data_IF_813215922848
#
_entry.id   IF_813215922848
#
_cell.length_a   1.000
_cell.length_b   1.000
_cell.length_c   1.000
_cell.angle_alpha   90.00
_cell.angle_beta   90.00
_cell.angle_gamma   90.00
#
_symmetry.space_group_name_H-M   'P 1'
#
loop_
_entity.id
_entity.type
_entity.pdbx_description
1 polymer ?
#
# COMPACT_ATOMS: atom_id res chain seq x y z
N UNK A 1 7.70 14.21 3.57
CA UNK A 1 7.91 13.85 2.15
C UNK A 1 7.84 14.47 1.33
N UNK A 2 8.74 14.52 -0.06
CA UNK A 2 8.73 14.86 -1.10
C UNK A 2 8.34 13.81 -2.47
N UNK A 3 7.56 14.63 -3.28
CA UNK A 3 7.10 14.24 -4.40
C UNK A 3 7.97 13.99 -5.65
N UNK A 4 8.16 12.69 -6.08
CA UNK A 4 9.29 12.58 -7.41
C UNK A 4 8.99 12.04 -8.40
N UNK A 5 9.56 12.57 -9.66
CA UNK A 5 8.63 11.87 -10.99
C UNK A 5 9.41 10.47 -11.52
N UNK A 6 10.44 10.41 -10.62
CA UNK A 6 11.59 9.29 -10.53
C UNK A 6 10.86 8.16 -10.05
N UNK A 7 11.68 6.67 -10.36
CA UNK A 7 11.58 5.28 -9.29
C UNK A 7 11.96 5.77 -8.03
N UNK A 8 11.40 5.35 -7.09
CA UNK A 8 12.03 6.08 -5.49
C UNK A 8 11.72 4.43 -4.93
N UNK A 9 12.74 4.63 -3.38
CA UNK A 9 12.03 3.04 -2.96
C UNK A 9 10.73 3.21 -2.07
N UNK A 10 10.07 4.24 -2.36
CA UNK A 10 8.73 4.35 -1.52
C UNK A 10 8.03 5.05 -2.25
N UNK A 11 6.80 4.32 -2.14
CA UNK A 11 5.25 5.45 -3.17
C UNK A 11 4.28 5.31 -2.16
N UNK A 12 3.77 6.74 -1.75
CA UNK A 12 2.32 7.24 -1.43
C UNK A 12 1.45 6.64 -1.93
N UNK A 13 0.32 5.78 -1.35
CA UNK A 13 -0.92 5.60 -1.82
C UNK A 13 -2.03 5.59 -1.25
N UNK A 14 -3.30 5.96 -1.61
CA UNK A 14 -4.19 6.56 -0.97
C UNK A 14 -4.62 4.79 -0.33
N UNK A 15 -5.02 5.35 0.94
CA UNK A 15 -5.26 4.52 1.63
C UNK A 15 -7.07 4.76 2.68
N UNK A 16 -7.42 3.56 2.69
CA UNK A 16 -8.86 3.49 2.91
C UNK A 16 -8.84 2.52 4.32
N UNK A 17 -10.35 2.97 5.36
CA UNK A 17 -10.59 2.05 6.82
C UNK A 17 -12.18 2.20 6.45
N UNK A 18 -12.50 0.76 6.97
CA UNK A 18 -13.62 0.64 7.50
C UNK A 18 -14.29 0.64 9.06
N UNK A 19 -13.43 1.04 9.73
CA UNK A 19 -13.62 1.31 10.87
C UNK A 19 -14.56 2.91 11.03
N UNK A 20 -15.64 3.30 12.37
CA UNK A 20 -16.00 4.08 12.68
C UNK A 20 -15.21 5.38 13.48
N UNK A 21 -14.51 4.50 13.98
CA UNK A 21 -13.91 5.12 14.97
C UNK A 21 -12.01 5.27 15.05
N UNK A 22 -11.57 4.88 14.24
CA UNK A 22 -10.49 4.85 13.70
C UNK A 22 -9.86 5.49 12.35
N UNK A 23 -9.18 5.77 11.59
CA UNK A 23 -8.54 6.96 10.78
C UNK A 23 -7.35 6.22 9.69
N UNK A 24 -7.81 6.78 8.57
CA UNK A 24 -6.37 6.05 7.34
C UNK A 24 -6.67 6.56 6.28
N UNK A 25 -5.72 7.40 6.22
CA UNK A 25 -5.77 8.47 5.05
C UNK A 25 -4.68 7.58 3.78
N UNK A 26 -3.90 7.31 3.93
CA UNK A 26 -2.47 6.67 3.25
C UNK A 26 -2.04 5.79 3.75
N UNK A 27 -1.24 4.91 2.75
CA UNK A 27 0.17 3.95 2.91
C UNK A 27 0.99 4.31 2.49
N UNK A 28 2.45 4.04 2.81
CA UNK A 28 3.73 3.75 2.49
C UNK A 28 3.94 2.51 1.92
N UNK A 29 4.69 2.16 0.74
CA UNK A 29 4.96 1.12 0.85
C UNK A 29 6.45 0.97 0.12
N UNK A 30 7.04 0.17 1.11
CA UNK A 30 8.69 -0.25 0.78
C UNK A 30 8.98 -0.74 -0.24
N UNK A 31 9.41 -0.03 -1.61
CA UNK A 31 9.56 -0.90 -3.02
C UNK A 31 11.31 -1.49 -2.75
N UNK A 32 11.92 -2.28 -1.60
CA UNK A 32 13.19 -2.53 -1.43
C UNK A 32 13.56 -3.34 -2.77
N UNK A 33 14.99 -3.72 -3.46
CA UNK A 33 15.47 -4.55 -4.11
C UNK A 33 14.98 -6.34 -3.86
N UNK A 34 14.44 -6.39 -2.79
CA UNK A 34 14.55 -7.53 -2.15
C UNK A 34 13.02 -8.11 -2.70
N UNK A 35 12.10 -6.77 -2.17
CA UNK A 35 10.43 -6.64 -2.19
C UNK A 35 10.34 -6.66 -3.57
N UNK A 36 11.16 -6.36 -4.83
CA UNK A 36 10.75 -6.17 -5.87
C UNK A 36 10.92 -7.30 -6.75
N UNK A 37 12.01 -8.47 -6.72
CA UNK A 37 12.38 -9.69 -6.84
C UNK A 37 11.82 -10.97 -6.41
N UNK A 38 10.82 -10.50 -4.97
CA UNK A 38 9.61 -11.28 -4.35
C UNK A 38 8.57 -11.31 -5.42
N UNK A 39 8.54 -10.13 -5.90
CA UNK A 39 7.06 -9.80 -6.54
C UNK A 39 6.92 -10.15 -8.16
N UNK A 40 8.19 -9.88 -8.27
CA UNK A 40 8.76 -10.74 -9.70
C UNK A 40 8.38 -12.32 -9.66
N UNK A 41 8.56 -13.17 -8.85
CA UNK A 41 8.32 -14.51 -8.65
C UNK A 41 6.86 -14.71 -8.21
N UNK A 42 5.91 -13.92 -7.79
CA UNK A 42 4.70 -13.53 -7.01
C UNK A 42 3.83 -13.32 -8.63
N UNK A 43 4.39 -12.40 -9.05
CA UNK A 43 3.77 -11.95 -11.01
C UNK A 43 3.74 -13.34 -11.84
N UNK A 44 4.82 -13.83 -11.61
CA UNK A 44 5.39 -15.09 -12.73
C UNK A 44 4.18 -16.45 -12.11
N UNK A 45 3.88 -16.68 -10.93
CA UNK A 45 3.31 -17.42 -10.52
C UNK A 45 1.34 -17.22 -10.74
N UNK A 46 0.89 -15.95 -10.59
CA UNK A 46 -0.53 -15.88 -10.72
C UNK A 46 -0.54 -15.31 -12.70
N UNK A 47 0.47 -14.83 -13.29
CA UNK A 47 0.12 -14.58 -14.94
C UNK A 47 -0.69 -15.57 -15.36
N UNK A 48 -0.15 -17.34 -15.41
CA UNK A 48 -1.22 -18.18 -16.09
C UNK A 48 -2.37 -18.48 -15.68
N UNK A 49 -3.07 -17.44 -14.55
CA UNK A 49 -4.37 -17.66 -14.38
C UNK A 49 -5.18 -16.63 -15.23
N UNK A 50 -4.32 -15.98 -15.87
CA UNK A 50 -5.21 -14.64 -16.13
C UNK A 50 -6.62 -14.90 -17.42
N UNK A 51 -7.42 -14.96 -17.04
CA UNK A 51 -8.65 -15.27 -18.07
C UNK A 51 -9.70 -16.50 -17.01
N UNK A 52 -9.01 -16.37 -16.04
CA UNK A 52 -9.71 -18.03 -15.26
C UNK A 52 -11.10 -17.18 -14.53
N UNK A 53 -12.03 -17.65 -14.70
CA UNK A 53 -13.07 -16.86 -14.08
C UNK A 53 -13.60 -17.99 -12.69
N UNK A 54 -12.70 -18.81 -12.25
CA UNK A 54 -12.42 -19.48 -11.17
C UNK A 54 -11.85 -18.52 -9.93
N UNK A 55 -10.45 -17.90 -10.38
CA UNK A 55 -9.66 -17.39 -9.74
C UNK A 55 -9.81 -15.99 -9.71
N UNK A 56 -10.04 -15.69 -8.23
CA UNK A 56 -10.24 -14.32 -7.74
C UNK A 56 -8.51 -13.50 -7.44
N UNK A 57 -7.80 -13.85 -6.50
CA UNK A 57 -6.24 -13.20 -6.48
C UNK A 57 -5.75 -14.60 -5.31
N UNK A 58 -4.50 -14.53 -5.31
CA UNK A 58 -3.53 -14.72 -4.32
C UNK A 58 -3.11 -13.77 -3.09
N UNK A 59 -2.98 -14.25 -2.04
CA UNK A 59 -2.97 -13.33 -0.68
C UNK A 59 -1.36 -14.19 -0.27
N UNK A 60 -0.65 -12.55 -0.11
CA UNK A 60 0.32 -13.00 0.72
C UNK A 60 1.00 -12.35 1.52
N UNK A 61 1.42 -13.00 2.96
CA UNK A 61 2.01 -12.25 3.98
C UNK A 61 2.65 -11.18 3.51
N UNK A 62 2.68 -9.87 3.69
CA UNK A 62 3.93 -9.03 3.31
C UNK A 62 3.65 -7.84 3.97
N UNK A 63 4.48 -7.61 4.58
CA UNK A 63 4.62 -6.17 5.78
C UNK A 63 5.36 -5.01 5.01
N UNK A 64 5.84 -4.73 3.58
CA UNK A 64 6.35 -3.63 3.15
C UNK A 64 5.26 -2.49 2.74
N UNK A 65 4.72 -2.78 3.61
CA UNK A 65 3.07 -1.34 3.93
C UNK A 65 3.32 -0.94 5.46
N UNK A 66 3.05 0.51 5.41
CA UNK A 66 2.63 0.51 6.91
C UNK A 66 1.36 1.57 6.30
N UNK A 67 0.24 1.79 7.23
CA UNK A 67 -0.86 2.60 7.36
C UNK A 67 -0.48 4.10 8.32
N UNK A 68 -1.32 4.81 7.21
CA UNK A 68 -1.14 6.04 8.11
C UNK A 68 -2.62 7.05 8.56
N UNK A 69 -2.83 7.62 9.08
CA UNK A 69 -3.53 8.84 9.34
C UNK A 69 -3.68 10.28 8.54
N UNK A 70 -4.39 10.98 8.01
CA UNK A 70 -4.29 12.16 8.16
C UNK A 70 -4.89 12.63 9.37
N UNK A 71 -3.25 13.54 9.68
CA UNK A 71 -3.20 14.72 11.17
C UNK A 71 -4.29 15.53 11.18
N UNK A 72 -4.76 16.20 12.37
CA UNK A 72 -5.39 17.24 12.10
C UNK A 72 -5.22 18.33 11.48
N UNK A 73 -3.55 18.79 11.53
CA UNK A 73 -2.69 19.85 10.29
C UNK A 73 -3.13 19.28 9.33
N UNK A 74 -3.83 18.17 8.89
CA UNK A 74 -3.71 17.78 6.98
C UNK A 74 -1.62 18.14 6.85
N UNK A 75 -1.13 17.35 7.38
CA UNK A 75 0.37 17.49 7.31
C UNK A 75 0.86 16.29 7.16
N UNK A 76 1.74 15.70 6.36
CA UNK A 76 1.64 16.27 4.55
C UNK A 76 -0.35 16.42 4.07
N UNK A 77 -0.39 16.95 3.20
CA UNK A 77 -1.23 17.28 2.29
C UNK A 77 -1.50 16.15 1.41
N UNK A 78 -2.06 14.65 1.88
CA UNK A 78 -2.43 13.71 0.61
C UNK A 78 -2.84 14.32 -0.42
N UNK A 79 -3.99 14.80 -0.21
CA UNK A 79 -5.56 14.99 -1.56
C UNK A 79 -4.71 15.67 -2.93
N UNK A 80 -3.40 16.72 -2.09
CA UNK A 80 -3.20 17.69 -2.97
C UNK A 80 -1.46 16.85 -3.35
N UNK A 81 -0.96 16.17 -2.75
CA UNK A 81 0.03 15.29 -3.23
C UNK A 81 -0.37 14.32 -4.43
N UNK A 82 -0.82 13.46 -4.22
CA UNK A 82 -2.03 12.65 -4.67
C UNK A 82 -2.32 13.20 -5.83
N UNK A 83 -2.71 14.00 -5.74
CA UNK A 83 -3.73 15.20 -7.83
C UNK A 83 -4.49 14.09 -8.11
N UNK A 84 -5.18 13.17 -7.83
CA UNK A 84 -6.36 12.43 -8.18
C UNK A 84 -5.89 11.10 -8.57
N UNK A 85 -4.56 10.69 -8.51
CA UNK A 85 -4.20 9.39 -8.52
C UNK A 85 -4.01 8.76 -7.22
N UNK A 86 -3.94 7.04 -7.58
CA UNK A 86 -3.97 6.32 -6.55
C UNK A 86 -2.70 6.43 -5.66
N UNK A 87 -1.73 6.60 -6.65
CA UNK A 87 -0.26 6.55 -5.88
C UNK A 87 0.82 7.41 -6.53
N UNK A 88 1.63 7.87 -5.74
CA UNK A 88 2.92 8.46 -6.76
C UNK A 88 4.23 8.24 -5.48
N UNK A 89 5.21 8.36 -6.70
CA UNK A 89 6.80 7.89 -5.95
C UNK A 89 6.70 9.64 -5.32
N UNK A 90 7.67 8.74 -4.23
CA UNK A 90 7.78 9.71 -2.94
C UNK A 90 9.15 9.60 -2.27
N UNK A 91 9.77 10.70 -1.99
CA UNK A 91 11.63 10.63 -1.45
C UNK A 91 11.19 10.95 0.51
N UNK A 92 11.69 10.07 1.53
CA UNK A 92 11.43 10.42 2.79
C UNK A 92 12.68 10.72 3.28
N UNK A 93 12.77 11.96 4.25
CA UNK A 93 14.06 11.65 4.80
C UNK A 93 14.26 10.96 6.12
N UNK A 94 15.23 10.71 6.62
CA UNK A 94 15.51 10.12 7.65
C UNK A 94 14.65 10.35 9.38
N UNK A 95 14.21 9.11 9.63
CA UNK A 95 13.40 9.19 10.38
C UNK A 95 11.64 10.10 9.93
N UNK A 96 11.39 10.65 9.09
CA UNK A 96 10.58 11.18 8.67
C UNK A 96 9.14 10.49 8.95
N UNK A 97 9.35 9.48 8.10
CA UNK A 97 8.02 8.25 8.15
C UNK A 97 7.31 8.08 9.98
N UNK A 98 8.70 7.85 10.84
CA UNK A 98 8.29 8.14 12.17
C UNK A 98 7.79 9.07 12.58
N UNK A 99 7.37 10.21 11.80
CA UNK A 99 6.57 11.25 12.21
C UNK A 99 4.99 10.95 12.45
N UNK A 100 4.91 10.16 11.15
CA UNK A 100 3.39 10.08 10.67
C UNK A 100 2.50 9.82 11.86
N UNK A 101 1.18 10.46 11.73
CA UNK A 101 0.20 9.57 12.46
C UNK A 101 -0.24 8.23 11.50
N UNK A 102 -0.19 7.45 13.39
CA UNK A 102 -0.57 5.91 12.57
C UNK A 102 -2.00 6.07 13.20
N UNK A 103 -2.97 4.96 12.74
CA UNK A 103 -4.17 4.75 13.03
C UNK A 103 -4.37 4.05 14.18
N UNK A 104 -5.43 4.13 15.39
CA UNK A 104 -5.42 4.24 16.49
C UNK A 104 -5.17 2.76 16.88
N UNK A 105 -6.01 1.45 16.15
CA UNK A 105 -5.85 0.34 15.93
C UNK A 105 -4.52 -0.02 16.06
N UNK A 106 -3.76 -0.92 16.88
CA UNK A 106 -2.75 -1.78 16.46
C UNK A 106 -3.30 -2.88 15.08
N UNK A 107 -2.79 -2.66 14.21
CA UNK A 107 -2.83 -3.53 12.92
C UNK A 107 -2.03 -4.85 12.68
N UNK A 108 -2.47 -5.72 12.21
CA UNK A 108 -2.12 -7.17 12.13
C UNK A 108 -2.36 -7.62 10.61
N UNK A 109 -1.88 -9.05 10.61
CA UNK A 109 -2.92 -9.71 9.53
C UNK A 109 -2.34 -8.76 8.33
N UNK A 110 -1.25 -8.78 7.53
CA UNK A 110 -0.34 -7.25 6.89
C UNK A 110 -0.66 -8.55 5.20
N UNK A 111 -1.44 -8.20 4.39
CA UNK A 111 -1.05 -9.37 3.28
C UNK A 111 -1.06 -8.23 1.54
N UNK A 112 -0.59 -8.76 1.10
CA UNK A 112 -0.59 -8.27 -0.53
C UNK A 112 -1.77 -9.14 -1.00
N UNK A 113 -2.62 -8.60 -1.60
CA UNK A 113 -3.86 -9.10 -2.46
C UNK A 113 -3.23 -9.00 -4.09
N UNK A 114 -3.01 -9.98 -4.41
CA UNK A 114 -2.48 -10.12 -6.31
C UNK A 114 -3.25 -11.08 -6.93
N UNK A 115 -3.99 -10.28 -8.18
CA UNK A 115 -4.78 -10.20 -9.29
C UNK A 115 -3.95 -10.85 -10.32
N UNK A 116 -4.47 -11.61 -11.19
CA UNK A 116 -3.44 -12.49 -12.41
C UNK A 116 -3.17 -11.32 -13.41
N UNK A 117 -3.53 -10.27 -13.53
CA UNK A 117 -3.37 -9.13 -14.45
C UNK A 117 -2.36 -8.15 -13.57
N UNK A 118 -2.04 -8.67 -12.71
CA UNK A 118 -1.23 -8.02 -12.23
C UNK A 118 -1.19 -6.57 -11.31
N UNK A 119 -2.45 -6.25 -10.77
CA UNK A 119 -2.68 -5.65 -9.98
C UNK A 119 -2.97 -6.25 -8.89
N UNK A 120 -2.45 -5.36 -7.97
CA UNK A 120 -2.21 -5.35 -6.02
C UNK A 120 -2.91 -4.31 -5.61
N UNK A 121 -3.10 -4.83 -4.13
CA UNK A 121 -3.53 -3.57 -3.45
C UNK A 121 -3.11 -4.68 -2.05
N UNK A 122 -2.80 -3.67 -1.08
CA UNK A 122 -2.96 -4.02 0.68
C UNK A 122 -3.36 -3.93 1.44
N UNK A 123 -3.82 -4.91 2.51
CA UNK A 123 -4.65 -5.25 3.44
C UNK A 123 -3.99 -5.43 5.14
N UNK A 124 -4.70 -4.95 5.86
CA UNK A 124 -4.59 -4.94 7.04
C UNK A 124 -5.56 -5.15 8.23
N UNK A 125 -5.80 -5.60 9.24
CA UNK A 125 -6.82 -5.41 10.23
C UNK A 125 -6.15 -5.22 11.46
N UNK A 126 -7.58 -4.45 11.79
CA UNK A 126 -7.60 -3.93 13.36
C UNK A 126 -7.40 -5.28 14.38
N UNK A 127 -6.07 -5.14 15.12
CA UNK A 127 -5.95 -6.70 15.98
C UNK A 127 -6.88 -7.75 17.01
N UNK A 128 -8.21 -5.92 17.17
CA UNK A 128 -9.06 -6.37 17.82
C UNK A 128 -10.23 -6.30 18.16
N UNK A 129 -10.54 -5.44 16.84
CA UNK A 129 -11.70 -5.08 15.74
C UNK A 129 -11.72 -5.52 15.26
N UNK A 130 -10.94 -6.14 14.54
CA UNK A 130 -11.22 -6.71 12.90
C UNK A 130 -11.76 -5.82 11.92
N UNK A 131 -11.36 -4.60 12.14
CA UNK A 131 -11.41 -3.29 11.10
C UNK A 131 -10.77 -3.24 10.24
N UNK A 132 -10.95 -3.81 8.54
CA UNK A 132 -10.43 -3.90 7.97
C UNK A 132 -9.45 -2.66 7.08
N UNK A 133 -8.30 -2.28 7.12
CA UNK A 133 -7.21 -1.00 6.71
C UNK A 133 -7.04 -1.40 5.19
N UNK A 134 -7.10 -0.96 4.09
CA UNK A 134 -7.07 -1.20 2.21
C UNK A 134 -6.23 -0.21 1.89
N UNK A 135 -5.35 -0.27 0.86
CA UNK A 135 -4.85 0.49 -0.23
C UNK A 135 -5.50 0.65 -1.18
N UNK A 136 -5.70 1.91 -2.09
CA UNK A 136 -6.30 1.66 -3.50
C UNK A 136 -5.46 0.93 -3.79
N UNK A 137 -5.94 0.08 -5.39
CA UNK A 137 -5.05 -0.55 -6.42
C UNK A 137 -3.77 0.19 -6.92
N UNK A 138 -3.02 -1.11 -7.00
CA UNK A 138 -1.66 -0.78 -8.07
C UNK A 138 -0.87 -1.41 -8.57
N UNK A 139 -0.04 -1.27 -9.66
CA UNK A 139 0.04 -2.42 -10.76
C UNK A 139 1.63 -2.53 -10.30
N UNK A 140 1.49 -3.71 -9.93
CA UNK A 140 2.97 -4.28 -10.02
C UNK A 140 3.92 -3.97 -10.66
N UNK A 141 3.42 -4.50 -11.69
CA UNK A 141 4.16 -4.53 -13.50
C UNK A 141 4.71 -3.35 -13.12
N UNK A 142 4.43 -2.19 -12.90
CA UNK A 142 4.89 -0.84 -13.30
C UNK A 142 5.99 -0.50 -11.81
N UNK A 143 5.57 -1.18 -10.91
CA UNK A 143 6.37 -0.99 -9.98
C UNK A 143 8.00 -1.72 -9.64
N UNK A 144 7.88 -3.12 -10.33
CA UNK A 144 9.54 -3.24 -10.39
C UNK A 144 9.72 -3.60 -11.59
N UNK A 145 9.70 -2.65 -12.66
CA UNK A 145 10.25 -1.98 -13.47
C UNK A 145 11.56 -1.19 -13.70
#
# INVERSE_FOLDING_TARGET
>A
MKLSDKATAHILVKANTNSEWDNCGFAIIHLSEEWKKEQEKRLALVKPLEGNSYFCSMNYYDTAVDFYSTGEDDNPNIEEMLNGKEWVFVELDEQEQETFTVPENRLDCFRLVLRANGTGYYTAYGKHTSEEFWTEEFSLIKLIA
#
